data_IF_642975516067
#
_entry.id   IF_642975516067
#
_cell.length_a   1.000
_cell.length_b   1.000
_cell.length_c   1.000
_cell.angle_alpha   90.00
_cell.angle_beta   90.00
_cell.angle_gamma   90.00
#
_symmetry.space_group_name_H-M   'P 1'
#
loop_
_entity.id
_entity.type
_entity.pdbx_description
1 polymer ?
#
# COMPACT_ATOMS: atom_id res chain seq x y z
N UNK A 1 -6.76 -51.17 -24.88
CA UNK A 1 -6.29 -50.11 -25.09
C UNK A 1 -7.45 -49.09 -25.02
N UNK A 2 -6.85 -48.73 -23.66
CA UNK A 2 -7.99 -47.39 -22.70
C UNK A 2 -7.68 -45.87 -22.88
N UNK A 3 -8.46 -45.21 -23.68
CA UNK A 3 -8.94 -43.70 -24.38
C UNK A 3 -8.89 -43.46 -23.27
N UNK A 4 -8.09 -42.27 -22.48
CA UNK A 4 -7.90 -41.43 -21.11
C UNK A 4 -8.74 -40.55 -22.39
N UNK A 5 -9.36 -40.27 -20.69
CA UNK A 5 -10.19 -38.82 -21.26
C UNK A 5 -9.39 -37.83 -20.87
N UNK A 6 -8.87 -36.94 -21.22
CA UNK A 6 -7.66 -35.63 -20.55
C UNK A 6 -8.65 -34.37 -20.98
N UNK A 7 -9.75 -34.35 -20.21
CA UNK A 7 -10.76 -33.11 -19.55
C UNK A 7 -9.42 -31.85 -18.54
N UNK A 8 -8.93 -31.51 -19.41
CA UNK A 8 -8.17 -30.24 -18.77
C UNK A 8 -9.16 -29.31 -18.33
N UNK A 9 -9.94 -29.46 -17.38
CA UNK A 9 -10.86 -28.13 -17.44
C UNK A 9 -10.24 -26.96 -17.00
N UNK A 10 -10.14 -25.89 -17.36
CA UNK A 10 -9.93 -24.72 -17.23
C UNK A 10 -10.69 -23.74 -16.75
N UNK A 11 -10.98 -23.85 -14.89
CA UNK A 11 -11.40 -23.26 -14.74
C UNK A 11 -11.40 -21.36 -14.93
N UNK A 12 -12.31 -21.39 -15.14
CA UNK A 12 -12.69 -20.15 -16.03
C UNK A 12 -12.57 -19.03 -14.60
N UNK A 13 -11.24 -18.17 -14.53
CA UNK A 13 -10.80 -17.12 -13.34
C UNK A 13 -11.91 -15.95 -13.29
N UNK A 14 -12.66 -16.69 -12.67
CA UNK A 14 -13.59 -15.67 -12.52
C UNK A 14 -13.35 -14.84 -11.14
N UNK A 15 -13.66 -13.49 -11.61
CA UNK A 15 -13.38 -12.64 -10.16
C UNK A 15 -14.41 -13.03 -9.05
N UNK A 16 -14.67 -14.21 -8.21
CA UNK A 16 -15.57 -14.34 -7.39
C UNK A 16 -15.38 -14.10 -6.14
N UNK A 17 -16.12 -13.34 -5.42
CA UNK A 17 -15.92 -12.27 -4.25
C UNK A 17 -15.05 -13.33 -2.87
N UNK A 18 -13.96 -12.89 -2.46
CA UNK A 18 -13.17 -13.32 -1.25
C UNK A 18 -13.44 -13.02 -0.36
N UNK A 19 -14.80 -12.77 0.84
CA UNK A 19 -14.49 -12.32 1.82
C UNK A 19 -13.80 -12.76 3.08
N UNK A 20 -13.64 -13.83 3.12
CA UNK A 20 -12.92 -14.57 4.09
C UNK A 20 -11.45 -14.19 3.74
N UNK A 21 -10.94 -14.19 2.95
CA UNK A 21 -9.77 -13.50 2.70
C UNK A 21 -9.38 -11.73 3.03
N UNK A 22 -10.37 -11.27 2.68
CA UNK A 22 -10.57 -9.57 3.12
C UNK A 22 -11.15 -9.32 4.68
N UNK A 23 -11.61 -10.38 5.25
CA UNK A 23 -11.83 -10.25 6.43
C UNK A 23 -10.62 -10.86 7.83
N UNK A 24 -9.75 -11.54 6.89
CA UNK A 24 -8.40 -11.77 7.32
C UNK A 24 -7.38 -10.67 7.42
N UNK A 25 -7.40 -10.23 6.51
CA UNK A 25 -6.50 -8.98 6.21
C UNK A 25 -6.61 -7.66 7.22
N UNK A 26 -7.90 -7.47 7.11
CA UNK A 26 -8.62 -6.55 8.01
C UNK A 26 -8.50 -6.59 9.24
N UNK A 27 -8.58 -8.03 9.65
CA UNK A 27 -8.34 -8.23 10.99
C UNK A 27 -6.93 -7.98 11.23
N UNK A 28 -5.71 -8.69 10.69
CA UNK A 28 -4.21 -8.46 10.83
C UNK A 28 -4.34 -6.92 11.00
N UNK A 29 -4.62 -6.03 9.64
CA UNK A 29 -4.10 -4.54 9.75
C UNK A 29 -4.79 -3.66 10.90
N UNK A 30 -6.12 -4.55 11.52
CA UNK A 30 -6.70 -4.24 13.18
C UNK A 30 -5.67 -4.66 14.39
N UNK A 31 -5.17 -5.42 14.12
CA UNK A 31 -4.76 -6.56 15.34
C UNK A 31 -2.79 -6.76 15.66
N UNK A 32 -2.17 -6.89 14.48
CA UNK A 32 -1.38 -7.22 14.48
C UNK A 32 0.01 -6.64 14.69
N UNK A 33 0.32 -6.60 15.75
CA UNK A 33 1.53 -6.13 16.16
C UNK A 33 2.80 -6.07 14.96
N UNK A 34 3.05 -7.28 14.43
CA UNK A 34 3.88 -7.39 13.24
C UNK A 34 3.02 -8.35 11.62
N UNK A 35 2.03 -7.10 11.21
CA UNK A 35 1.47 -7.70 10.10
C UNK A 35 2.04 -8.75 9.33
N UNK A 36 3.39 -8.68 8.60
CA UNK A 36 4.10 -9.27 7.80
C UNK A 36 4.50 -10.69 8.39
N UNK A 37 4.47 -11.28 9.83
CA UNK A 37 4.62 -12.53 10.28
C UNK A 37 3.07 -13.12 10.06
N UNK A 38 1.80 -12.01 10.29
CA UNK A 38 0.71 -12.48 10.57
C UNK A 38 0.22 -13.20 8.83
N UNK A 39 0.56 -12.41 8.18
CA UNK A 39 0.30 -12.61 6.45
C UNK A 39 1.15 -13.58 6.25
N UNK A 40 1.82 -13.70 6.25
CA UNK A 40 2.84 -15.16 6.50
C UNK A 40 2.53 -16.32 6.88
N UNK A 41 2.18 -16.10 8.10
CA UNK A 41 1.93 -17.64 8.92
C UNK A 41 0.05 -18.17 8.35
N UNK A 42 -0.75 -16.96 8.06
CA UNK A 42 -2.00 -17.38 7.84
C UNK A 42 -2.12 -17.61 5.61
N UNK A 43 -0.94 -17.65 5.27
CA UNK A 43 -0.92 -17.81 3.91
C UNK A 43 -1.75 -17.18 3.12
N UNK A 44 -1.77 -15.80 3.68
CA UNK A 44 -2.50 -14.78 2.79
C UNK A 44 -1.31 -14.44 1.46
N UNK A 45 -0.03 -14.05 1.63
CA UNK A 45 0.66 -13.57 0.34
C UNK A 45 0.06 -14.04 -0.73
N UNK A 46 -0.06 -15.53 -0.94
CA UNK A 46 0.19 -16.21 -2.12
C UNK A 46 -1.56 -16.39 -2.35
N UNK A 47 -2.19 -16.02 -1.46
CA UNK A 47 -3.76 -16.38 -1.62
C UNK A 47 -4.65 -15.13 -2.09
N UNK A 48 -3.63 -14.15 -1.80
CA UNK A 48 -3.95 -12.13 -2.56
C UNK A 48 -3.41 -12.06 -3.92
N UNK A 49 -4.20 -12.18 -4.54
CA UNK A 49 -2.97 -12.06 -6.52
C UNK A 49 -1.92 -10.84 -6.69
N UNK A 50 -2.82 -10.23 -5.57
CA UNK A 50 -1.95 -8.31 -5.78
C UNK A 50 -0.98 -8.77 -5.19
N UNK A 51 -0.52 -9.59 -3.79
CA UNK A 51 0.27 -9.57 -2.92
C UNK A 51 1.58 -10.56 -3.14
N UNK A 52 0.84 -11.80 -4.17
CA UNK A 52 1.96 -12.72 -4.89
C UNK A 52 2.63 -12.45 -5.82
N UNK A 53 1.99 -11.36 -6.68
CA UNK A 53 3.13 -10.68 -7.95
C UNK A 53 4.39 -9.83 -7.13
N UNK A 54 4.10 -9.27 -6.07
CA UNK A 54 5.33 -8.12 -5.51
C UNK A 54 6.15 -9.06 -5.45
N UNK A 55 6.74 -9.82 -5.06
CA UNK A 55 7.89 -10.61 -4.83
C UNK A 55 8.82 -10.83 -6.14
N UNK A 56 8.27 -10.84 -7.02
CA UNK A 56 9.02 -10.61 -8.71
C UNK A 56 9.12 -9.75 -8.91
N UNK A 57 8.80 -8.40 -8.57
CA UNK A 57 8.95 -6.84 -8.68
C UNK A 57 10.64 -5.99 -8.72
N UNK A 58 11.37 -6.34 -9.20
CA UNK A 58 12.79 -5.67 -8.70
C UNK A 58 12.57 -4.32 -8.37
N UNK A 59 13.56 -3.64 -7.47
CA UNK A 59 13.60 -2.30 -6.89
C UNK A 59 15.40 -2.10 -7.56
N UNK A 60 15.62 -0.79 -7.21
CA UNK A 60 16.68 -0.54 -7.46
C UNK A 60 17.50 -0.54 -6.08
N UNK A 61 18.40 -1.41 -5.81
CA UNK A 61 19.62 -1.57 -4.29
C UNK A 61 19.86 -0.18 -4.15
N UNK A 62 20.22 0.40 -4.62
CA UNK A 62 20.28 2.28 -3.73
C UNK A 62 19.28 2.89 -2.97
N UNK A 63 18.16 2.76 -3.67
CA UNK A 63 17.31 3.17 -2.70
C UNK A 63 16.09 1.94 -1.80
N UNK A 64 16.63 0.69 -2.68
CA UNK A 64 15.61 0.17 -1.82
C UNK A 64 16.84 -1.48 -1.38
N UNK A 65 17.86 -1.09 -0.70
CA UNK A 65 18.63 -2.09 0.14
C UNK A 65 17.91 -3.17 0.75
N UNK A 66 16.84 -3.57 0.73
CA UNK A 66 15.56 -4.17 1.30
C UNK A 66 15.21 -5.49 0.62
N UNK A 67 15.16 -5.32 -0.89
CA UNK A 67 15.08 -6.03 -1.63
C UNK A 67 13.79 -5.65 -2.85
N UNK A 68 13.38 -6.48 -2.80
CA UNK A 68 11.63 -6.84 -4.24
C UNK A 68 10.51 -6.26 -3.39
N UNK A 69 9.94 -5.62 -4.21
CA UNK A 69 8.42 -4.52 -3.90
C UNK A 69 7.37 -5.64 -2.39
N UNK A 70 7.17 -6.82 -2.24
CA UNK A 70 6.96 -7.94 -1.64
C UNK A 70 7.37 -7.34 -0.34
N UNK A 71 9.46 -7.67 -0.02
CA UNK A 71 9.89 -7.34 0.99
C UNK A 71 9.76 -6.08 1.58
N UNK A 72 9.66 -4.81 0.54
CA UNK A 72 9.60 -3.64 0.94
C UNK A 72 8.04 -3.29 1.98
N UNK A 73 7.17 -3.88 0.79
CA UNK A 73 5.48 -3.44 1.30
C UNK A 73 5.44 -4.20 2.65
N UNK A 74 6.21 -5.24 3.07
CA UNK A 74 5.58 -6.10 4.06
C UNK A 74 6.25 -5.55 5.44
N UNK A 75 7.79 -4.94 5.15
CA UNK A 75 8.29 -4.01 6.15
C UNK A 75 7.73 -2.80 6.37
N UNK A 76 7.27 -2.03 5.03
CA UNK A 76 6.42 -1.40 5.49
C UNK A 76 4.86 -0.87 6.33
N UNK A 77 4.39 -2.38 6.24
CA UNK A 77 3.45 -2.43 6.99
C UNK A 77 3.45 -3.01 8.34
N UNK A 78 4.51 -3.91 8.84
CA UNK A 78 4.98 -3.43 10.57
C UNK A 78 5.09 -2.25 10.89
N UNK A 79 5.97 -1.56 9.97
CA UNK A 79 6.49 0.53 10.64
C UNK A 79 4.62 0.73 10.73
N UNK A 80 4.24 0.88 10.05
CA UNK A 80 2.74 1.63 9.85
C UNK A 80 2.30 0.97 11.29
N UNK A 81 2.21 -0.37 11.52
CA UNK A 81 1.44 -0.68 12.48
C UNK A 81 2.26 -0.29 14.02
N UNK A 82 3.42 -0.23 13.89
CA UNK A 82 4.21 0.53 14.87
C UNK A 82 4.25 1.66 15.05
N UNK A 83 3.95 2.49 14.18
CA UNK A 83 3.60 4.19 14.47
C UNK A 83 1.98 4.10 14.87
N UNK A 84 1.23 3.72 14.23
CA UNK A 84 -0.67 3.43 15.06
C UNK A 84 -0.61 3.02 16.29
N UNK A 85 0.15 2.25 16.60
CA UNK A 85 0.50 1.92 17.83
C UNK A 85 1.37 2.82 19.16
N UNK A 86 2.03 3.41 18.33
CA UNK A 86 2.90 4.56 19.41
C UNK A 86 1.78 5.73 19.80
N UNK A 87 0.92 5.96 18.38
CA UNK A 87 -0.09 7.37 18.70
C UNK A 87 -1.86 6.54 18.31
N UNK A 88 -2.19 5.57 19.87
CA UNK A 88 -3.07 5.23 19.00
C UNK A 88 -4.69 6.28 19.14
N UNK A 89 -5.31 5.46 17.69
CA UNK A 89 -6.57 6.20 17.47
C UNK A 89 -7.55 5.02 17.32
N UNK A 90 -8.80 5.53 16.31
CA UNK A 90 -9.57 4.54 15.74
C UNK A 90 -9.39 3.14 15.15
N UNK A 91 -9.85 2.15 15.67
CA UNK A 91 -9.38 0.89 15.07
C UNK A 91 -9.21 0.63 13.14
N UNK A 92 -10.26 1.44 13.06
CA UNK A 92 -10.67 1.33 11.52
C UNK A 92 -9.63 2.25 10.73
N UNK A 93 -9.12 3.38 11.71
CA UNK A 93 -7.80 4.30 10.97
C UNK A 93 -6.64 3.65 10.85
N UNK A 94 -6.31 2.87 11.37
CA UNK A 94 -5.36 1.75 11.75
C UNK A 94 -5.25 0.88 10.90
N UNK A 95 -6.86 -0.19 10.60
CA UNK A 95 -6.93 -0.47 9.53
C UNK A 95 -6.24 0.21 8.10
N UNK A 96 -6.76 1.11 7.97
CA UNK A 96 -6.67 2.13 6.86
C UNK A 96 -5.32 2.18 6.18
N UNK A 97 -4.69 2.92 7.49
CA UNK A 97 -3.29 3.15 7.03
C UNK A 97 -2.34 1.94 6.89
N UNK A 98 -2.22 0.70 7.63
CA UNK A 98 -1.89 -0.74 7.57
C UNK A 98 -2.04 -1.32 6.17
N UNK A 99 -3.04 -1.14 5.84
CA UNK A 99 -3.08 -1.54 4.56
C UNK A 99 -3.41 -0.52 3.41
N UNK A 100 -3.15 0.60 3.21
CA UNK A 100 -2.57 1.50 2.50
C UNK A 100 -1.50 1.80 2.49
N UNK A 101 -0.39 0.86 3.41
CA UNK A 101 0.92 0.90 3.51
C UNK A 101 1.51 -0.14 2.85
N UNK A 102 0.51 -1.30 3.48
CA UNK A 102 0.80 -2.85 2.64
C UNK A 102 1.14 -2.36 1.06
N UNK A 103 -0.22 -2.25 0.71
CA UNK A 103 -0.75 -1.80 -0.92
C UNK A 103 0.00 -0.93 -1.37
N UNK A 104 0.58 0.16 -1.09
CA UNK A 104 1.46 1.56 -1.46
C UNK A 104 1.75 1.38 -2.96
N UNK A 105 2.60 0.35 -3.12
CA UNK A 105 3.33 -0.09 -4.61
C UNK A 105 2.27 -1.34 -5.49
N UNK A 106 1.16 -1.40 -4.95
CA UNK A 106 0.32 -2.19 -5.96
C UNK A 106 0.47 -2.57 -6.86
N UNK A 107 0.66 -1.12 -7.84
CA UNK A 107 0.85 -1.35 -9.04
C UNK A 107 2.20 -1.06 -9.95
N UNK A 108 3.28 -1.26 -8.99
CA UNK A 108 4.44 -1.64 -9.55
C UNK A 108 4.77 -3.13 -10.64
N UNK A 109 4.17 -3.74 -10.49
CA UNK A 109 4.32 -5.34 -11.80
C UNK A 109 3.62 -5.16 -13.10
N UNK A 110 2.94 -3.84 -12.52
CA UNK A 110 2.53 -3.71 -13.76
C UNK A 110 3.12 -2.38 -14.41
N UNK A 111 3.30 -1.67 -14.20
CA UNK A 111 4.52 -0.15 -14.64
C UNK A 111 5.84 -0.19 -14.36
N UNK A 112 6.51 -0.83 -13.69
CA UNK A 112 7.95 -1.17 -13.73
C UNK A 112 8.44 -1.66 -14.94
N UNK A 113 9.63 -1.09 -15.07
CA UNK A 113 9.92 -1.08 -16.64
C UNK A 113 11.97 -0.96 -16.31
N UNK A 114 12.61 -2.21 -17.19
CA UNK A 114 14.14 -2.33 -16.45
C UNK A 114 14.77 -1.49 -17.86
N UNK A 115 15.88 -0.77 -17.68
CA UNK A 115 16.19 -0.47 -18.83
C UNK A 115 18.10 0.10 -18.41
N UNK A 116 18.40 -1.16 -18.47
CA UNK A 116 19.74 -1.29 -18.07
C UNK A 116 20.22 -1.39 -16.60
N UNK A 117 20.48 -0.79 -15.66
CA UNK A 117 20.13 -0.41 -14.19
C UNK A 117 19.57 0.38 -14.00
N UNK A 118 18.85 0.94 -14.50
CA UNK A 118 17.73 1.73 -14.39
C UNK A 118 16.37 0.84 -13.99
N UNK A 119 15.67 0.75 -12.95
CA UNK A 119 14.22 0.67 -12.45
C UNK A 119 13.21 1.79 -12.41
N UNK A 120 12.36 1.38 -13.39
CA UNK A 120 11.26 2.34 -13.13
C UNK A 120 10.15 2.53 -13.34
N UNK A 121 9.13 3.05 -12.49
CA UNK A 121 7.58 2.61 -11.99
C UNK A 121 6.77 3.53 -12.25
N UNK A 122 6.66 4.35 -13.47
CA UNK A 122 5.88 5.55 -13.56
C UNK A 122 4.48 5.09 -13.35
N UNK A 123 3.78 6.17 -13.08
CA UNK A 123 2.13 5.67 -12.74
C UNK A 123 1.77 5.03 -11.82
N UNK A 124 2.39 3.87 -10.87
CA UNK A 124 2.20 3.22 -10.31
C UNK A 124 1.25 3.27 -9.41
N UNK A 125 1.54 4.52 -8.77
CA UNK A 125 0.63 5.11 -7.35
C UNK A 125 -0.61 5.37 -8.06
N UNK A 126 -1.19 5.93 -9.24
CA UNK A 126 -2.47 6.11 -9.68
C UNK A 126 -3.14 4.71 -10.74
N UNK A 127 -1.79 3.65 -10.41
CA UNK A 127 -2.63 2.27 -10.99
C UNK A 127 -3.08 1.63 -10.06
N UNK A 128 -2.02 1.68 -8.72
CA UNK A 128 -2.16 0.70 -7.39
C UNK A 128 -3.85 1.49 -6.86
N UNK A 129 -4.02 3.40 -6.99
CA UNK A 129 -5.59 3.35 -6.49
C UNK A 129 -6.49 2.53 -7.20
N UNK A 130 -6.42 2.64 -8.06
CA UNK A 130 -7.70 1.56 -9.08
C UNK A 130 -7.72 0.39 -8.92
N UNK A 131 -6.40 -0.92 -8.66
CA UNK A 131 -6.41 -1.84 -8.31
C UNK A 131 -6.94 -1.67 -6.72
N UNK A 132 -6.80 -1.33 -5.76
CA UNK A 132 -7.26 -1.06 -4.43
C UNK A 132 -8.93 -1.53 -4.94
N UNK A 133 -9.25 -0.22 -5.22
CA UNK A 133 -10.76 -0.36 -5.56
C UNK A 133 -11.38 -1.47 -6.17
N UNK A 134 -10.75 -2.01 -6.88
CA UNK A 134 -11.15 -3.50 -7.30
C UNK A 134 -11.42 -4.52 -6.44
N UNK A 135 -10.10 -4.25 -6.22
CA UNK A 135 -9.26 -5.44 -5.30
C UNK A 135 -10.50 -5.30 -3.68
N UNK A 136 -10.70 -4.42 -3.18
CA UNK A 136 -11.57 -4.43 -2.08
C UNK A 136 -13.00 -4.68 -2.67
N UNK A 137 -13.56 -4.28 -3.54
CA UNK A 137 -14.59 -4.42 -3.69
C UNK A 137 -14.33 -6.26 -4.31
N UNK A 138 -13.45 -6.71 -4.42
CA UNK A 138 -13.65 -8.49 -4.44
C UNK A 138 -13.46 -9.27 -3.10
N UNK A 139 -12.39 -8.60 -2.10
CA UNK A 139 -12.33 -8.91 -0.83
C UNK A 139 -13.47 -8.53 -0.27
N UNK A 140 -14.54 -7.93 -0.46
CA UNK A 140 -15.92 -7.73 0.24
C UNK A 140 -15.52 -6.12 1.00
N UNK A 141 -14.36 -5.46 1.53
CA UNK A 141 -13.62 -4.50 1.69
C UNK A 141 -15.14 -3.30 2.10
N UNK A 142 -15.38 -3.15 3.08
CA UNK A 142 -16.67 -1.58 3.04
C UNK A 142 -16.03 -0.57 2.11
N UNK A 143 -16.73 0.07 1.51
CA UNK A 143 -16.71 1.27 0.34
C UNK A 143 -15.97 2.29 1.25
N UNK A 144 -16.77 2.86 1.90
CA UNK A 144 -15.46 4.34 2.88
C UNK A 144 -14.03 4.01 2.80
N UNK A 145 -13.65 2.79 3.42
CA UNK A 145 -12.50 1.92 4.10
C UNK A 145 -11.28 1.72 2.35
N UNK A 146 -12.37 0.98 1.46
CA UNK A 146 -11.84 1.04 0.51
C UNK A 146 -10.92 2.25 -0.26
N UNK A 147 -12.44 3.11 -0.62
CA UNK A 147 -11.64 4.12 -1.11
C UNK A 147 -10.70 5.01 -0.42
N UNK A 148 -11.10 5.21 1.16
CA UNK A 148 -9.86 6.22 1.75
C UNK A 148 -8.20 5.19 1.70
N UNK A 149 -8.45 4.08 1.74
CA UNK A 149 -7.49 3.24 1.45
C UNK A 149 -6.77 3.66 -0.29
N UNK A 150 -7.35 3.54 -0.97
CA UNK A 150 -7.33 3.52 -2.46
C UNK A 150 -6.69 4.93 -2.75
N UNK A 151 -7.21 5.83 -1.71
CA UNK A 151 -6.74 7.18 -2.24
C UNK A 151 -5.25 7.79 -1.47
N UNK A 152 -5.03 7.28 -0.11
CA UNK A 152 -3.60 7.25 -0.04
C UNK A 152 -2.61 6.76 -0.50
N UNK A 153 -2.97 5.26 -0.90
CA UNK A 153 -2.11 4.32 -2.23
C UNK A 153 -1.89 5.52 -3.34
N UNK A 154 -2.73 5.82 -3.72
CA UNK A 154 -2.82 7.01 -5.49
C UNK A 154 -2.12 7.81 -4.81
N UNK A 155 -1.84 8.53 -3.97
CA UNK A 155 -1.47 9.52 -2.95
C UNK A 155 -0.14 10.00 -2.23
N UNK A 156 0.30 8.61 -1.90
CA UNK A 156 1.77 8.15 -1.31
C UNK A 156 2.80 8.92 -1.71
N UNK A 157 3.11 8.84 -2.91
CA UNK A 157 4.39 9.57 -3.96
C UNK A 157 4.27 10.82 -4.05
N UNK A 158 3.37 12.35 -3.45
CA UNK A 158 3.27 13.03 -3.47
C UNK A 158 3.81 14.29 -2.60
N UNK A 159 4.86 13.54 -1.84
CA UNK A 159 6.15 14.42 -1.92
C UNK A 159 7.05 14.43 -2.70
N UNK A 160 7.31 13.39 -3.15
CA UNK A 160 8.51 12.84 -4.02
C UNK A 160 9.23 13.79 -4.76
N UNK A 161 8.60 14.81 -5.51
CA UNK A 161 8.90 16.14 -6.46
C UNK A 161 8.87 17.32 -5.91
N UNK A 162 9.00 17.23 -4.14
CA UNK A 162 9.07 18.52 -3.58
C UNK A 162 10.58 18.29 -2.27
N UNK A 163 10.88 19.86 -2.73
CA UNK A 163 12.43 20.07 -2.07
C UNK A 163 12.09 20.92 -0.91
N UNK A 164 12.32 21.07 0.39
CA UNK A 164 11.71 21.34 1.60
C UNK A 164 10.10 21.43 1.53
N UNK A 165 10.10 23.14 1.96
CA UNK A 165 8.66 22.85 2.07
C UNK A 165 7.78 22.86 0.86
N UNK A 166 6.40 22.05 0.91
CA UNK A 166 5.31 22.28 -0.13
C UNK A 166 4.67 23.34 -0.40
N UNK A 167 4.53 24.00 -1.14
CA UNK A 167 3.77 25.34 -1.32
C UNK A 167 1.98 24.92 -0.67
N UNK A 168 1.75 26.15 0.07
CA UNK A 168 -0.12 26.15 0.36
C UNK A 168 -0.74 25.49 -0.17
N UNK A 169 -0.90 25.77 -1.89
CA UNK A 169 -1.91 25.40 -2.31
C UNK A 169 -1.76 23.91 -2.40
N UNK A 170 -0.40 23.45 -2.57
CA UNK A 170 -0.01 21.93 -2.91
C UNK A 170 -0.65 20.80 -1.49
N UNK A 171 -0.40 21.32 -0.39
CA UNK A 171 -0.81 21.01 1.11
C UNK A 171 -2.69 21.53 0.94
N UNK A 172 -3.37 22.10 0.40
CA UNK A 172 -4.69 22.51 0.29
C UNK A 172 -5.15 21.69 -0.43
N UNK A 173 -4.41 21.31 -2.21
CA UNK A 173 -5.21 20.38 -2.83
C UNK A 173 -5.05 18.96 -2.21
N UNK A 174 -4.19 18.20 -1.55
CA UNK A 174 -3.51 17.23 -1.55
C UNK A 174 -4.91 16.75 -0.09
N UNK A 175 -4.91 18.10 0.87
CA UNK A 175 -5.95 17.96 1.91
C UNK A 175 -6.99 17.18 1.39
N UNK A 176 -7.61 18.37 0.96
CA UNK A 176 -8.87 18.37 0.09
C UNK A 176 -9.51 16.83 -0.21
N UNK A 177 -8.53 16.34 -1.27
CA UNK A 177 -8.63 14.97 -2.30
C UNK A 177 -8.61 13.94 -1.14
N UNK A 178 -7.54 14.00 -0.24
CA UNK A 178 -8.11 12.75 1.13
C UNK A 178 -9.26 12.85 1.73
N UNK A 179 -9.61 14.45 2.28
CA UNK A 179 -11.38 14.97 2.84
C UNK A 179 -12.05 14.20 1.78
N UNK A 180 -11.98 14.47 0.36
CA UNK A 180 -13.01 13.54 0.06
C UNK A 180 -13.13 12.56 0.00
N UNK A 181 -12.08 11.72 0.50
CA UNK A 181 -12.11 10.01 0.46
C UNK A 181 -12.45 9.79 1.57
N UNK A 182 -12.59 10.75 2.66
CA UNK A 182 -12.69 10.60 4.06
C UNK A 182 -11.22 10.00 5.00
N UNK A 183 -10.15 10.34 4.31
CA UNK A 183 -8.83 10.04 5.04
C UNK A 183 -8.22 11.63 4.74
N UNK A 184 -7.25 11.58 5.72
CA UNK A 184 -6.36 13.10 6.29
C UNK A 184 -5.21 13.46 5.62
N UNK A 185 -4.65 13.85 5.84
CA UNK A 185 -3.13 14.41 5.98
C UNK A 185 -2.22 13.77 6.78
N UNK A 186 -2.98 13.32 8.03
CA UNK A 186 -2.54 12.80 9.30
C UNK A 186 -2.29 11.41 9.13
N UNK A 187 -3.07 10.48 8.03
CA UNK A 187 -2.97 9.09 7.85
C UNK A 187 -2.29 9.33 6.72
N UNK A 188 -1.99 9.65 5.41
CA UNK A 188 -0.89 9.95 4.32
C UNK A 188 0.36 10.03 5.18
N UNK A 189 0.23 11.17 6.15
CA UNK A 189 1.31 10.82 7.03
C UNK A 189 2.71 9.65 7.43
N UNK A 190 1.57 8.71 7.90
CA UNK A 190 1.74 7.83 8.40
C UNK A 190 2.26 6.94 7.37
N UNK A 191 1.33 6.45 6.21
CA UNK A 191 1.81 5.94 4.98
C UNK A 191 3.36 6.34 4.66
N UNK A 192 3.77 7.47 4.68
CA UNK A 192 5.26 7.97 3.92
C UNK A 192 6.04 8.31 4.85
N UNK A 193 5.75 8.14 6.12
CA UNK A 193 6.78 7.71 7.34
C UNK A 193 7.08 6.33 6.84
N UNK A 194 6.15 5.63 6.84
CA UNK A 194 6.26 3.75 7.35
C UNK A 194 7.13 3.21 5.52
N UNK A 195 6.70 4.15 4.73
CA UNK A 195 7.21 3.80 3.67
C UNK A 195 8.85 4.01 3.53
N UNK A 196 8.92 5.24 3.88
CA UNK A 196 10.95 5.77 4.06
C UNK A 196 11.32 4.92 5.23
N UNK A 197 10.79 4.98 6.05
CA UNK A 197 11.22 4.03 7.15
C UNK A 197 11.53 2.52 7.23
N UNK A 198 11.19 1.65 6.26
CA UNK A 198 11.35 0.70 5.66
C UNK A 198 12.30 0.12 4.98
N UNK A 199 12.66 1.35 4.32
CA UNK A 199 14.03 1.20 3.78
C UNK A 199 15.49 0.86 4.29
N UNK A 200 15.20 0.97 6.02
CA UNK A 200 16.21 0.62 7.02
C UNK A 200 17.27 1.90 6.73
N UNK A 201 18.59 1.28 6.48
CA UNK A 201 19.76 2.39 6.41
C UNK A 201 19.22 3.29 5.37
N UNK A 202 18.97 3.04 4.15
CA UNK A 202 18.78 4.13 3.54
C UNK A 202 17.55 4.72 3.46
N UNK A 203 16.86 5.08 4.87
CA UNK A 203 15.51 5.62 4.90
C UNK A 203 16.32 7.63 5.23
N UNK A 204 15.93 8.11 4.42
CA UNK A 204 15.76 9.89 4.79
C UNK A 204 14.97 10.55 6.07
N UNK A 205 14.62 9.86 6.37
CA UNK A 205 13.38 10.28 7.49
C UNK A 205 12.58 10.76 6.79
N UNK A 206 11.28 11.27 7.50
CA UNK A 206 10.05 11.51 6.96
C UNK A 206 9.72 12.56 6.42
N UNK A 207 9.73 12.09 4.86
CA UNK A 207 9.28 13.42 3.85
C UNK A 207 7.79 14.01 4.07
N UNK A 208 6.87 13.44 4.79
CA UNK A 208 5.29 14.11 5.26
C UNK A 208 5.58 15.46 6.74
N UNK A 209 6.55 15.47 6.99
CA UNK A 209 6.80 16.45 8.07
C UNK A 209 6.15 18.21 8.08
N UNK A 210 7.30 18.28 6.64
CA UNK A 210 7.24 19.54 5.87
C UNK A 210 5.81 19.89 5.44
N UNK A 211 4.79 18.98 4.74
CA UNK A 211 3.91 18.92 4.87
C UNK A 211 2.50 19.28 5.88
N UNK A 212 2.55 18.63 7.13
CA UNK A 212 2.05 18.64 8.29
C UNK A 212 2.22 20.26 8.70
N UNK A 213 3.32 20.32 8.93
CA UNK A 213 4.14 22.03 9.28
C UNK A 213 2.70 23.20 8.66
N UNK A 214 3.26 22.87 7.07
CA UNK A 214 2.52 23.80 6.35
C UNK A 214 1.11 23.90 6.45
N UNK A 215 0.63 22.78 6.86
CA UNK A 215 -1.27 22.43 6.88
C UNK A 215 -1.48 22.94 8.33
N UNK A 216 -0.52 22.95 9.22
CA UNK A 216 -0.81 24.19 10.93
C UNK A 216 -1.21 24.95 10.33
N UNK A 217 -0.50 26.01 9.41
CA UNK A 217 -0.37 26.80 9.42
C UNK A 217 -1.61 27.85 8.24
N UNK A 218 -2.37 26.57 7.62
CA UNK A 218 -3.98 26.69 6.83
C UNK A 218 -4.56 27.11 7.87
N UNK A 219 -5.07 26.77 8.99
CA UNK A 219 -6.11 26.68 10.16
C UNK A 219 -6.21 27.69 10.83
#
# INVERSE_FOLDING_TARGET
>A
MTHADDSHSTRSMGIHPDHQTGDALRRIARLATEPSKDLRREGLISRVPELAVLGSVPQDPRWHPEGDVLTHSLLAADVAASLCDAAPGPVDRREIVVLATLFHDVGKPATTRSDGDAVTSHGHAELGGEIVLRMGTRLGWPVRETVAIAALVRHHMAHVSVQGDPTRKAVGRLSRRLADAETSLAEWSLVVTADGAARGSASTGSRAEPWLRVAAELR
#
